data_IF_150834149698
#
_entry.id   IF_150834149698
#
_cell.length_a   1.000
_cell.length_b   1.000
_cell.length_c   1.000
_cell.angle_alpha   90.00
_cell.angle_beta   90.00
_cell.angle_gamma   90.00
#
_symmetry.space_group_name_H-M   'P 1'
#
loop_
_entity.id
_entity.type
_entity.pdbx_description
1 polymer ?
#
# COMPACT_ATOMS: atom_id res chain seq x y z
N UNK A 1 -0.27 5.20 17.12
CA UNK A 1 0.89 3.91 17.38
C UNK A 1 2.08 4.32 16.19
N UNK A 2 3.22 4.20 16.38
CA UNK A 2 4.27 4.28 16.00
C UNK A 2 4.65 3.09 14.88
N UNK A 3 4.63 3.38 13.32
CA UNK A 3 4.53 2.51 12.45
C UNK A 3 6.16 2.79 11.56
N UNK A 4 6.86 3.93 12.14
CA UNK A 4 8.07 4.05 11.34
C UNK A 4 9.22 2.58 11.25
N UNK A 5 9.09 2.36 9.90
CA UNK A 5 10.06 1.29 9.62
C UNK A 5 9.29 -0.48 9.93
N UNK A 6 8.03 -0.56 10.12
CA UNK A 6 7.90 -1.38 10.07
C UNK A 6 7.36 -2.09 8.62
N UNK A 7 7.14 -3.76 8.51
CA UNK A 7 6.64 -3.88 6.98
C UNK A 7 5.10 -3.86 6.96
N UNK A 8 3.91 -3.05 6.51
CA UNK A 8 2.58 -3.59 6.21
C UNK A 8 2.81 -4.17 4.75
N UNK A 9 1.68 -5.62 4.90
CA UNK A 9 1.52 -6.04 3.86
C UNK A 9 -0.44 -5.87 3.19
N UNK A 10 -0.47 -5.32 2.44
CA UNK A 10 -1.79 -4.78 2.22
C UNK A 10 -2.52 -5.46 0.71
N UNK A 11 -3.18 -6.29 0.73
CA UNK A 11 -4.46 -6.86 -0.54
C UNK A 11 -4.89 -6.16 -0.89
N UNK A 12 -5.57 -6.12 -2.14
CA UNK A 12 -6.43 -5.44 -3.10
C UNK A 12 -6.13 -3.84 -2.70
N UNK A 13 -4.29 -3.31 -2.65
CA UNK A 13 -4.48 -2.25 -2.44
C UNK A 13 -4.65 -1.26 -3.55
N UNK A 14 -4.62 -1.15 -4.81
CA UNK A 14 -4.73 -0.73 -5.77
C UNK A 14 -5.83 -0.09 -5.98
N UNK A 15 -7.01 0.06 -4.87
CA UNK A 15 -8.76 0.97 -5.16
C UNK A 15 -9.18 0.49 -3.65
N UNK A 16 -9.72 1.58 -3.37
CA UNK A 16 -11.01 1.46 -2.35
C UNK A 16 -10.45 1.29 -1.52
N UNK A 17 -11.15 0.39 -0.01
CA UNK A 17 -10.87 0.48 1.18
C UNK A 17 -9.32 -0.08 1.07
N UNK A 18 -8.80 -0.64 0.40
CA UNK A 18 -7.24 -1.64 0.16
C UNK A 18 -6.40 -0.26 0.05
N UNK A 19 -6.62 0.34 -1.16
CA UNK A 19 -5.62 1.90 -1.32
C UNK A 19 -5.67 2.77 -0.32
N UNK A 20 -6.61 3.18 0.46
CA UNK A 20 -6.79 3.90 1.41
C UNK A 20 -6.11 3.70 3.07
N UNK A 21 -5.95 2.10 2.76
CA UNK A 21 -4.80 1.68 4.03
C UNK A 21 -4.01 1.69 3.71
N UNK A 22 -3.37 1.31 2.71
CA UNK A 22 -1.94 1.26 2.50
C UNK A 22 -1.44 2.78 2.51
N UNK A 23 -2.13 3.70 1.68
CA UNK A 23 -1.73 5.25 1.81
C UNK A 23 -1.34 5.63 3.46
N UNK A 24 -2.79 5.06 4.24
CA UNK A 24 -2.47 5.54 5.40
C UNK A 24 -1.61 5.02 6.32
N UNK A 25 -1.38 3.59 5.90
CA UNK A 25 0.03 3.03 6.46
C UNK A 25 1.72 3.57 6.07
N UNK A 26 1.45 3.69 4.76
CA UNK A 26 2.73 4.63 4.37
C UNK A 26 3.04 6.01 4.85
N UNK A 27 1.95 6.42 5.27
CA UNK A 27 1.76 8.13 5.97
C UNK A 27 2.40 8.18 7.09
N UNK A 28 1.85 6.66 7.82
CA UNK A 28 2.30 6.60 9.18
C UNK A 28 3.73 6.10 9.57
N UNK A 29 4.50 5.99 8.27
CA UNK A 29 6.26 5.55 7.96
C UNK A 29 6.06 4.10 8.27
N UNK A 30 5.39 3.38 7.84
CA UNK A 30 5.33 2.10 7.34
C UNK A 30 6.09 2.00 5.66
N UNK A 31 6.43 0.80 5.73
CA UNK A 31 7.27 0.42 4.32
C UNK A 31 6.26 -0.40 3.83
N UNK A 32 5.77 -0.56 2.58
CA UNK A 32 4.26 -0.99 2.07
C UNK A 32 4.76 -2.48 1.45
N UNK A 33 4.15 -3.13 1.30
CA UNK A 33 3.77 -4.38 0.12
C UNK A 33 2.21 -4.21 -0.26
N UNK A 34 2.91 -4.54 -2.07
CA UNK A 34 0.96 -4.57 -2.14
C UNK A 34 0.77 -5.43 -3.34
N UNK A 35 -0.54 -6.32 -3.43
CA UNK A 35 -1.02 -6.94 -4.50
C UNK A 35 -1.98 -6.54 -4.82
N UNK A 36 -2.71 -7.13 -6.09
CA UNK A 36 -3.99 -7.04 -6.57
C UNK A 36 -3.47 -7.66 -7.76
N UNK A 37 -5.23 -8.07 -8.13
CA UNK A 37 -5.12 -8.96 -9.50
C UNK A 37 -4.18 -8.12 -10.69
N UNK A 38 -4.41 -7.20 -11.32
CA UNK A 38 -3.87 -6.36 -12.14
C UNK A 38 -2.66 -5.90 -12.37
N UNK A 39 -1.43 -6.20 -13.08
CA UNK A 39 -0.36 -5.93 -12.74
C UNK A 39 -0.34 -4.24 -13.47
N UNK A 40 -0.74 -4.17 -14.10
CA UNK A 40 -0.39 -2.38 -14.32
C UNK A 40 -1.49 -1.68 -13.27
N UNK A 41 -2.45 -2.33 -12.60
CA UNK A 41 -2.84 -1.18 -11.61
C UNK A 41 -2.17 -0.97 -10.52
N UNK A 42 -1.23 -2.28 -10.02
CA UNK A 42 0.11 -2.41 -9.26
C UNK A 42 1.15 -1.08 -9.46
N UNK A 43 1.58 -1.42 -10.09
CA UNK A 43 2.48 -0.19 -11.60
C UNK A 43 2.19 1.32 -11.01
N UNK A 44 1.28 1.22 -11.45
CA UNK A 44 0.42 3.12 -10.97
C UNK A 44 -0.04 2.97 -10.29
N UNK A 45 -0.05 2.49 -9.23
CA UNK A 45 -0.05 2.66 -7.36
C UNK A 45 0.88 3.12 -6.95
N UNK A 46 2.15 2.44 -7.27
CA UNK A 46 3.54 2.55 -7.12
C UNK A 46 4.28 4.24 -7.27
N UNK A 47 3.93 4.61 -8.50
CA UNK A 47 4.45 6.13 -8.55
C UNK A 47 5.63 4.99 -9.50
N UNK A 48 5.96 6.69 -10.03
CA UNK A 48 7.41 6.21 -10.74
C UNK A 48 8.78 6.32 -9.85
#
# INVERSE_FOLDING_TARGET
>A
MELAGALAVVTGATQGIGRAIGVALGQAGAKLAICARTDAAVRATLGD
#
